data_IF_668891086426
#
_entry.id   IF_668891086426
#
_cell.length_a   1.000
_cell.length_b   1.000
_cell.length_c   1.000
_cell.angle_alpha   90.00
_cell.angle_beta   90.00
_cell.angle_gamma   90.00
#
_symmetry.space_group_name_H-M   'P 1'
#
loop_
_entity.id
_entity.type
_entity.pdbx_description
1 polymer ?
#
# COMPACT_ATOMS: atom_id res chain seq x y z
N UNK A 1 -2.29 -8.57 -2.02
CA UNK A 1 -1.43 -7.46 -1.53
C UNK A 1 -0.83 -6.47 -2.32
N UNK A 2 0.06 -7.24 -3.64
CA UNK A 2 0.77 -6.18 -4.16
C UNK A 2 -0.53 -6.38 -5.78
N UNK A 3 0.15 -4.77 -6.09
CA UNK A 3 -0.27 -4.37 -7.46
C UNK A 3 0.63 -4.24 -8.25
N UNK A 4 0.75 -4.10 -9.61
CA UNK A 4 1.48 -3.24 -10.45
C UNK A 4 1.17 -2.12 -11.20
N UNK A 5 1.02 -0.67 -10.53
CA UNK A 5 0.88 0.19 -11.27
C UNK A 5 1.78 0.80 -12.46
N UNK A 6 1.08 0.64 -13.71
CA UNK A 6 1.80 1.06 -14.75
C UNK A 6 1.95 2.99 -14.98
N UNK A 7 3.25 3.53 -15.80
CA UNK A 7 3.27 4.87 -15.87
C UNK A 7 1.41 5.62 -16.43
N UNK A 8 1.28 6.61 -15.39
CA UNK A 8 0.19 7.06 -15.81
C UNK A 8 -1.10 6.29 -15.39
N UNK A 9 -1.17 4.97 -15.12
CA UNK A 9 -2.47 4.33 -14.50
C UNK A 9 -2.94 5.20 -13.55
N UNK A 10 -3.61 4.82 -13.56
CA UNK A 10 -5.18 4.91 -12.40
C UNK A 10 -6.04 3.48 -11.52
N UNK A 11 -5.59 3.05 -11.02
CA UNK A 11 -6.26 1.79 -10.00
C UNK A 11 -7.42 1.86 -9.02
N UNK A 12 -8.67 1.68 -9.44
CA UNK A 12 -9.49 1.36 -8.21
C UNK A 12 -9.10 0.05 -7.66
N UNK A 13 -9.24 -0.15 -6.10
CA UNK A 13 -8.66 -1.42 -5.42
C UNK A 13 -9.78 -1.44 -4.19
N UNK A 14 -10.54 -2.53 -4.15
CA UNK A 14 -11.31 -3.07 -2.59
C UNK A 14 -11.11 -4.02 -1.92
N UNK A 15 -10.83 -3.73 -0.50
CA UNK A 15 -10.96 -4.61 0.35
C UNK A 15 -11.49 -4.82 1.86
N UNK A 16 -11.43 -5.57 2.36
CA UNK A 16 -12.39 -5.64 3.73
C UNK A 16 -11.26 -5.92 4.67
N UNK A 17 -11.63 -4.54 5.73
CA UNK A 17 -10.56 -3.70 6.66
C UNK A 17 -10.82 -4.58 7.95
N UNK A 18 -10.83 -6.02 8.62
CA UNK A 18 -11.37 -7.06 9.03
C UNK A 18 -10.66 -7.12 10.08
N UNK A 19 -9.36 -6.99 10.16
CA UNK A 19 -7.81 -6.96 11.71
C UNK A 19 -7.61 -5.95 12.09
N UNK A 20 -8.15 -5.20 13.36
CA UNK A 20 -7.43 -4.00 14.24
C UNK A 20 -5.78 -3.91 14.38
N UNK A 21 -5.44 -2.75 13.71
CA UNK A 21 -4.26 -2.50 13.79
C UNK A 21 -3.23 -1.52 13.16
N UNK A 22 -2.21 -1.20 12.54
CA UNK A 22 -1.42 -0.38 12.05
C UNK A 22 -1.12 -1.35 10.31
N UNK A 23 -1.76 -0.83 9.39
CA UNK A 23 -1.58 -1.65 8.11
C UNK A 23 -0.83 -0.57 7.13
N UNK A 24 0.19 -1.53 6.82
CA UNK A 24 1.46 -0.89 6.02
C UNK A 24 1.25 -1.02 4.46
N UNK A 25 0.80 0.31 4.04
CA UNK A 25 0.97 0.64 2.27
C UNK A 25 2.06 1.06 1.89
N UNK A 26 2.55 0.77 1.49
CA UNK A 26 4.28 0.75 0.54
C UNK A 26 4.34 0.58 -1.66
N UNK A 27 5.22 0.96 -1.94
CA UNK A 27 5.83 0.10 -2.84
C UNK A 27 6.72 -0.94 -2.94
N UNK A 28 6.22 -2.05 -3.54
CA UNK A 28 7.15 -3.28 -2.71
C UNK A 28 8.77 -3.43 -3.69
N UNK A 29 8.91 -2.39 -4.25
CA UNK A 29 10.46 -2.25 -4.80
C UNK A 29 11.29 -1.14 -3.36
N UNK A 30 11.87 -2.00 -3.13
CA UNK A 30 12.55 -2.27 -1.92
C UNK A 30 13.14 -0.72 -1.37
N UNK A 31 14.08 -0.39 -2.45
CA UNK A 31 14.69 0.86 -2.66
C UNK A 31 13.55 2.02 -2.55
N UNK A 32 12.68 1.67 -2.88
CA UNK A 32 11.51 2.91 -2.70
C UNK A 32 10.51 2.74 -1.68
N UNK A 33 10.83 1.74 -0.79
CA UNK A 33 10.17 1.33 0.33
C UNK A 33 10.94 2.22 1.51
N UNK A 34 12.07 1.58 1.31
CA UNK A 34 13.91 1.99 1.68
C UNK A 34 13.79 3.57 1.92
N UNK A 35 13.01 4.21 0.83
CA UNK A 35 13.49 5.77 0.40
C UNK A 35 12.30 7.08 1.24
N UNK A 36 11.35 5.83 1.01
CA UNK A 36 10.20 6.88 1.76
C UNK A 36 8.88 6.33 0.97
N UNK A 37 9.12 5.96 0.02
CA UNK A 37 7.42 5.64 -0.36
C UNK A 37 6.63 4.58 -0.03
N UNK A 38 6.03 4.70 1.37
CA UNK A 38 5.51 3.94 2.74
C UNK A 38 4.54 4.74 3.40
N UNK A 39 3.50 4.63 3.37
CA UNK A 39 2.36 5.22 4.49
C UNK A 39 1.76 3.96 5.23
N UNK A 40 0.75 4.18 6.53
CA UNK A 40 0.54 3.62 7.73
C UNK A 40 -1.00 3.83 7.82
N UNK A 41 -2.38 3.18 7.61
CA UNK A 41 -3.17 3.50 8.04
C UNK A 41 -4.20 2.65 8.92
N UNK A 42 -4.70 2.91 10.04
CA UNK A 42 -5.04 2.36 11.09
C UNK A 42 -6.34 1.74 10.72
N UNK A 43 -6.76 0.31 11.22
CA UNK A 43 -7.62 -0.20 11.28
C UNK A 43 -8.71 -0.25 12.81
N UNK A 44 -9.54 0.56 13.02
CA UNK A 44 -10.33 0.24 14.59
C UNK A 44 -11.63 -0.89 14.85
#
# INVERSE_FOLDING_TARGET
>A
DTYLIQPDEKVQLGFVADNPGDWLLHCHIIEHQKTGMTSYFRVV
#
